data_IF_580484556472
#
_entry.id   IF_580484556472
#
_cell.length_a   1.000
_cell.length_b   1.000
_cell.length_c   1.000
_cell.angle_alpha   90.00
_cell.angle_beta   90.00
_cell.angle_gamma   90.00
#
_symmetry.space_group_name_H-M   'P 1'
#
loop_
_entity.id
_entity.type
_entity.pdbx_description
1 polymer ?
#
# COMPACT_ATOMS: atom_id res chain seq x y z
N UNK A 1 11.09 -4.67 2.32
CA UNK A 1 10.05 -4.19 2.91
C UNK A 1 8.78 -4.97 3.06
N UNK A 2 7.79 -4.69 4.04
CA UNK A 2 7.06 -5.71 4.49
C UNK A 2 5.51 -5.33 3.53
N UNK A 3 4.71 -6.46 3.74
CA UNK A 3 3.30 -5.80 2.99
C UNK A 3 2.20 -5.88 4.41
N UNK A 4 1.43 -4.90 4.02
CA UNK A 4 0.23 -4.79 4.88
C UNK A 4 -0.84 -4.82 4.35
N UNK A 5 -1.99 -5.13 5.23
CA UNK A 5 -3.05 -5.78 4.62
C UNK A 5 -4.66 -4.28 4.23
N UNK A 6 -5.56 -4.67 4.29
CA UNK A 6 -6.53 -3.75 3.89
C UNK A 6 -6.64 -3.29 5.34
N UNK A 7 -6.34 -3.66 6.58
CA UNK A 7 -6.39 -2.75 8.24
C UNK A 7 -5.55 -2.18 8.33
N UNK A 8 -4.30 -1.72 7.53
CA UNK A 8 -2.76 -1.07 7.33
C UNK A 8 -2.30 -1.41 8.22
N UNK A 9 -2.14 -2.98 8.48
CA UNK A 9 -1.15 -3.87 9.38
C UNK A 9 -0.74 -4.73 8.62
N UNK A 10 0.24 -5.51 8.46
CA UNK A 10 1.02 -6.75 8.38
C UNK A 10 0.17 -7.61 8.88
N UNK A 11 0.13 -9.10 8.36
CA UNK A 11 -0.43 -10.08 8.39
C UNK A 11 0.04 -10.49 10.01
N UNK A 12 0.75 -9.69 10.70
CA UNK A 12 1.08 -10.32 12.15
C UNK A 12 0.74 -8.60 13.05
N UNK A 13 -0.43 -8.13 12.27
CA UNK A 13 -0.61 -7.02 13.58
C UNK A 13 0.43 -5.87 13.70
N UNK A 14 1.56 -5.68 12.47
CA UNK A 14 2.29 -4.37 13.00
C UNK A 14 1.98 -3.65 12.09
N UNK A 15 2.26 -2.46 12.84
CA UNK A 15 1.13 -1.10 12.35
C UNK A 15 2.97 -0.23 11.54
N UNK A 16 2.24 0.27 10.68
CA UNK A 16 3.39 1.51 10.26
C UNK A 16 4.19 2.27 11.23
N UNK A 17 4.06 2.78 12.31
CA UNK A 17 4.87 3.02 13.11
C UNK A 17 5.34 2.34 14.33
N UNK A 18 4.81 1.11 14.25
CA UNK A 18 5.66 -0.35 15.18
C UNK A 18 6.76 -0.89 13.79
N UNK A 19 6.43 -0.49 12.53
CA UNK A 19 7.43 -1.06 11.77
C UNK A 19 8.87 -0.24 11.81
N UNK A 20 8.86 0.90 12.16
CA UNK A 20 9.78 2.20 12.19
C UNK A 20 9.75 1.69 13.06
N UNK A 21 9.81 1.63 14.21
CA UNK A 21 10.47 1.30 15.46
C UNK A 21 11.38 0.12 15.72
N UNK A 22 10.56 -0.92 14.85
CA UNK A 22 11.41 -2.37 14.49
C UNK A 22 12.41 -1.60 13.75
N UNK A 23 12.68 -0.98 12.49
CA UNK A 23 14.04 -0.81 11.77
C UNK A 23 15.13 -0.68 13.06
N UNK A 24 14.44 0.87 13.56
CA UNK A 24 15.38 1.09 14.45
C UNK A 24 16.13 0.24 15.87
N UNK A 25 15.92 -0.77 15.65
CA UNK A 25 16.26 -1.69 16.44
C UNK A 25 16.74 -2.56 16.02
N UNK A 26 17.11 -2.80 14.92
CA UNK A 26 18.22 -4.09 14.06
C UNK A 26 19.27 -3.49 14.52
N UNK A 27 20.34 -4.75 15.03
CA UNK A 27 21.44 -4.53 14.80
C UNK A 27 22.13 -3.97 13.34
N UNK A 28 21.97 -4.58 12.83
CA UNK A 28 22.53 -4.09 11.31
C UNK A 28 21.06 -3.59 10.61
N UNK A 29 21.13 -2.24 9.99
CA UNK A 29 20.31 -1.35 9.74
C UNK A 29 20.38 -1.31 8.10
N UNK A 30 18.84 -2.01 7.46
CA UNK A 30 18.89 -1.96 5.93
C UNK A 30 19.34 -0.91 4.91
N UNK A 31 19.80 -0.87 4.07
CA UNK A 31 19.77 0.43 3.14
C UNK A 31 18.29 1.38 3.25
N UNK A 32 17.40 0.92 2.55
CA UNK A 32 16.22 0.74 2.69
C UNK A 32 14.93 0.35 3.34
N UNK A 33 13.93 0.72 3.49
CA UNK A 33 12.80 -0.11 3.84
C UNK A 33 11.35 0.77 3.50
N UNK A 34 10.20 -0.20 3.79
CA UNK A 34 8.89 0.64 3.31
C UNK A 34 7.99 -0.62 2.82
N UNK A 35 6.82 -0.01 2.02
CA UNK A 35 5.83 -0.83 1.61
C UNK A 35 6.19 -1.93 0.71
N UNK A 36 5.15 -3.15 0.38
CA UNK A 36 4.84 -3.39 -1.42
C UNK A 36 3.32 -4.00 -1.15
N UNK A 37 3.33 -4.46 -2.22
CA UNK A 37 1.53 -5.41 -2.40
C UNK A 37 0.73 -4.65 -1.78
N UNK A 38 -0.40 -5.21 -1.13
CA UNK A 38 -1.01 -4.47 -0.82
C UNK A 38 -2.93 -4.87 -1.76
N UNK A 39 -3.68 -4.07 -1.15
CA UNK A 39 -4.88 -4.55 -2.18
C UNK A 39 -5.33 -3.47 -2.93
N UNK A 40 -5.05 -2.22 -3.22
CA UNK A 40 -4.77 -1.19 -4.29
C UNK A 40 -3.53 -0.42 -3.59
N UNK A 41 -3.36 0.77 -5.11
CA UNK A 41 -2.03 1.64 -4.86
C UNK A 41 -2.44 2.76 -3.51
N UNK A 42 -4.04 2.65 -3.83
CA UNK A 42 -4.10 3.61 -2.84
C UNK A 42 -4.06 3.24 -1.01
N UNK A 43 -4.48 2.07 -0.63
CA UNK A 43 -3.99 1.58 0.76
C UNK A 43 -2.02 1.70 1.27
N UNK A 44 -1.58 1.07 -0.22
CA UNK A 44 -0.11 1.52 -0.02
C UNK A 44 0.28 2.72 0.54
N UNK A 45 -0.43 3.46 0.12
CA UNK A 45 -0.16 5.08 -0.29
C UNK A 45 -0.39 5.63 1.22
N UNK A 46 -1.30 5.16 1.80
CA UNK A 46 -1.60 5.37 3.15
C UNK A 46 -0.42 5.08 4.52
N UNK A 47 -0.13 3.66 3.86
CA UNK A 47 1.15 2.96 4.58
C UNK A 47 2.51 3.78 4.30
N UNK A 48 2.56 4.27 3.44
CA UNK A 48 3.92 5.35 3.07
C UNK A 48 3.49 6.66 4.16
N UNK A 49 2.34 6.98 3.71
CA UNK A 49 1.88 8.25 4.57
C UNK A 49 2.41 7.99 5.93
N UNK A 50 2.10 6.97 6.98
CA UNK A 50 1.76 6.65 8.09
C UNK A 50 4.30 6.40 8.55
N UNK A 51 4.55 5.76 7.44
CA UNK A 51 5.57 5.21 7.52
C UNK A 51 6.07 7.17 7.95
N UNK A 52 6.26 7.60 6.50
CA UNK A 52 6.81 9.20 6.61
C UNK A 52 6.53 10.06 7.49
N UNK A 53 5.95 9.69 8.23
CA UNK A 53 5.25 10.61 9.28
C UNK A 53 6.09 10.31 10.84
N UNK A 54 6.58 8.95 10.80
CA UNK A 54 7.66 9.01 11.72
C UNK A 54 8.58 9.40 11.38
N UNK A 55 9.28 10.73 10.15
CA UNK A 55 10.58 10.90 9.92
C UNK A 55 11.87 10.16 10.08
N UNK A 56 11.32 9.07 9.28
CA UNK A 56 12.62 7.75 9.19
C UNK A 56 14.42 8.72 8.58
N UNK A 57 15.08 8.27 8.83
CA UNK A 57 16.41 9.19 7.86
C UNK A 57 16.13 7.78 6.71
N UNK A 58 16.22 6.56 7.05
CA UNK A 58 16.48 5.82 5.76
C UNK A 58 15.43 6.01 5.11
N UNK A 59 15.58 6.00 3.19
CA UNK A 59 14.85 5.96 2.06
C UNK A 59 14.06 4.89 2.54
N UNK A 60 12.48 5.55 2.22
CA UNK A 60 11.66 4.79 2.07
C UNK A 60 10.73 4.06 0.42
N UNK A 61 10.70 3.21 0.46
CA UNK A 61 10.57 1.97 -0.42
C UNK A 61 9.04 1.77 -0.74
N UNK A 62 8.63 2.19 -2.20
CA UNK A 62 7.19 1.91 -2.38
C UNK A 62 6.98 1.27 -3.62
N UNK A 63 5.72 -0.06 -3.37
CA UNK A 63 5.79 -1.00 -4.11
C UNK A 63 4.30 -1.42 -4.26
N UNK A 64 3.64 -0.55 -4.75
CA UNK A 64 1.94 -0.67 -5.16
C UNK A 64 1.41 -2.08 -5.97
N UNK A 65 0.20 -2.59 -6.09
CA UNK A 65 0.25 -3.46 -7.22
C UNK A 65 -0.39 -2.24 -8.11
N UNK A 66 -0.69 -3.20 -9.52
CA UNK A 66 -0.97 -2.03 -10.68
C UNK A 66 -2.84 -2.20 -10.54
N UNK A 67 -3.33 -1.69 -9.63
CA UNK A 67 -4.84 -1.91 -9.61
C UNK A 67 -5.53 -2.91 -8.78
N UNK A 68 -6.54 -2.90 -8.34
CA UNK A 68 -6.96 -3.81 -7.78
C UNK A 68 -7.10 -5.74 -8.05
N UNK A 69 -7.19 -6.49 -7.67
CA UNK A 69 -6.87 -8.10 -8.06
C UNK A 69 -8.44 -8.09 -8.29
N UNK A 70 -9.18 -8.37 -9.56
CA UNK A 70 -10.11 -9.32 -9.53
C UNK A 70 -9.81 -10.40 -10.26
N UNK A 71 -11.11 -11.30 -10.16
CA UNK A 71 -10.96 -12.72 -10.54
C UNK A 71 -11.70 -12.64 -11.41
N UNK A 72 -11.18 -13.13 -12.70
CA UNK A 72 -11.83 -12.99 -14.27
C UNK A 72 -11.53 -13.97 -14.77
N UNK A 73 -12.35 -15.28 -15.32
CA UNK A 73 -12.12 -16.41 -16.60
C UNK A 73 -10.86 -17.35 -15.55
N UNK A 74 -11.35 -17.40 -14.21
CA UNK A 74 -10.34 -18.38 -13.62
C UNK A 74 -9.16 -18.01 -12.96
N UNK A 75 -8.70 -16.99 -13.26
CA UNK A 75 -7.78 -16.21 -13.24
C UNK A 75 -7.23 -14.80 -12.35
N UNK A 76 -6.62 -14.54 -11.61
CA UNK A 76 -6.61 -13.04 -11.58
C UNK A 76 -6.01 -12.25 -12.44
N UNK A 77 -6.66 -11.23 -12.39
CA UNK A 77 -5.81 -9.67 -13.21
C UNK A 77 -6.38 -8.88 -12.45
N UNK A 78 -5.46 -8.32 -13.16
CA UNK A 78 -4.84 -6.23 -12.56
C UNK A 78 -5.70 -5.71 -13.47
N UNK A 79 -6.29 -4.31 -13.01
CA UNK A 79 -6.99 -3.27 -13.57
C UNK A 79 -6.38 -2.14 -14.07
N UNK A 80 -5.28 -1.52 -13.34
CA UNK A 80 -4.61 -0.70 -12.71
C UNK A 80 -3.81 -0.54 -14.43
N UNK A 81 -4.18 0.74 -15.08
CA UNK A 81 -3.44 1.23 -16.23
C UNK A 81 -2.16 1.98 -15.98
N UNK A 82 -1.56 1.79 -17.41
CA UNK A 82 0.12 3.15 -17.13
C UNK A 82 -0.45 4.30 -16.68
N UNK A 83 -1.44 4.92 -16.87
CA UNK A 83 -1.78 5.93 -16.53
C UNK A 83 -1.82 5.87 -14.88
N UNK A 84 -3.27 5.10 -14.51
CA UNK A 84 -2.93 4.71 -12.95
C UNK A 84 -1.67 4.44 -12.30
N UNK A 85 -0.76 3.92 -12.91
CA UNK A 85 0.33 3.61 -11.88
C UNK A 85 1.77 4.67 -11.94
N UNK A 86 1.03 6.37 -13.19
CA UNK A 86 1.97 7.52 -13.05
C UNK A 86 1.25 7.93 -12.13
N UNK A 87 0.10 8.51 -11.93
CA UNK A 87 -0.19 9.52 -10.81
C UNK A 87 0.24 8.32 -9.53
N UNK A 88 0.30 7.30 -9.29
CA UNK A 88 0.86 6.28 -7.84
C UNK A 88 2.31 6.94 -7.97
N UNK A 89 3.08 7.26 -9.14
CA UNK A 89 4.27 7.07 -8.81
C UNK A 89 4.57 8.42 -8.32
N UNK A 90 3.73 9.44 -8.86
CA UNK A 90 3.78 10.84 -8.54
C UNK A 90 3.56 11.00 -7.18
N UNK A 91 2.47 10.38 -6.72
CA UNK A 91 1.74 10.72 -4.93
C UNK A 91 2.73 9.86 -4.34
N UNK A 92 3.18 8.87 -4.34
CA UNK A 92 4.63 7.90 -3.81
C UNK A 92 5.54 8.50 -3.30
N UNK A 93 6.10 9.55 -4.46
CA UNK A 93 7.19 10.60 -4.50
C UNK A 93 6.41 11.69 -2.97
N UNK A 94 5.67 12.12 -3.27
CA UNK A 94 5.16 13.74 -2.76
C UNK A 94 4.58 12.81 -1.13
N UNK A 95 4.29 11.26 -1.28
CA UNK A 95 3.99 11.00 -0.11
C UNK A 95 5.77 10.45 0.91
N UNK A 96 6.78 11.11 0.29
CA UNK A 96 7.63 10.75 1.11
C UNK A 96 8.63 9.32 0.95
N UNK A 97 8.31 8.44 -0.06
CA UNK A 97 9.17 7.38 -1.16
C UNK A 97 10.18 8.14 -1.71
N UNK A 98 11.79 7.53 -1.89
CA UNK A 98 12.46 7.51 -2.68
C UNK A 98 12.75 6.79 -3.99
N UNK A 99 12.35 5.84 -3.49
CA UNK A 99 12.63 4.39 -4.22
C UNK A 99 10.93 3.82 -4.62
N UNK A 100 10.34 3.67 -5.65
CA UNK A 100 9.57 3.90 -6.49
C UNK A 100 9.54 2.61 -7.43
N UNK A 101 8.39 1.73 -7.16
CA UNK A 101 8.35 0.36 -8.14
C UNK A 101 6.89 -0.11 -8.53
N UNK A 102 6.68 -1.24 -8.69
CA UNK A 102 5.51 -1.74 -8.58
C UNK A 102 5.60 -3.43 -8.33
N UNK A 103 4.42 -4.30 -7.65
CA UNK A 103 3.98 -5.40 -7.40
C UNK A 103 3.40 -6.19 -8.50
N UNK A 104 2.43 -6.79 -7.82
CA UNK A 104 1.37 -7.80 -8.82
C UNK A 104 0.95 -6.66 -9.76
N UNK A 105 0.70 -7.28 -11.00
CA UNK A 105 0.45 -6.73 -12.25
C UNK A 105 1.22 -5.06 -13.17
N UNK A 106 2.11 -5.36 -12.34
CA UNK A 106 2.98 -4.42 -12.86
C UNK A 106 3.80 -4.87 -14.30
N UNK A 107 3.92 -4.18 -15.28
CA UNK A 107 4.38 -4.56 -16.37
C UNK A 107 5.28 -3.42 -16.89
N UNK A 108 6.54 -3.59 -17.90
CA UNK A 108 7.59 -2.74 -18.34
C UNK A 108 6.64 -1.12 -18.85
N UNK A 109 5.56 -1.34 -19.42
CA UNK A 109 4.65 -0.14 -19.65
C UNK A 109 4.03 0.96 -18.70
N UNK A 110 3.77 0.39 -17.37
CA UNK A 110 3.68 0.76 -16.26
C UNK A 110 5.15 1.44 -15.75
N UNK A 111 6.25 1.04 -16.12
CA UNK A 111 7.39 1.12 -15.18
C UNK A 111 7.57 2.28 -15.90
N UNK A 112 7.65 2.31 -17.95
CA UNK A 112 7.61 3.73 -18.58
C UNK A 112 6.70 4.61 -18.24
N UNK A 113 5.71 4.68 -17.83
CA UNK A 113 4.84 5.94 -17.86
C UNK A 113 4.70 6.41 -16.20
N UNK A 114 5.73 5.02 -15.44
CA UNK A 114 5.86 5.87 -13.75
C UNK A 114 6.88 6.35 -13.79
N UNK A 115 8.22 6.05 -14.64
CA UNK A 115 9.47 6.87 -15.22
C UNK A 115 9.29 8.34 -15.72
N UNK A 116 8.23 8.43 -16.84
CA UNK A 116 7.98 9.37 -17.40
C UNK A 116 7.13 10.82 -16.50
N UNK A 117 6.30 10.12 -15.71
CA UNK A 117 5.71 11.02 -14.67
C UNK A 117 6.63 11.44 -13.73
N UNK A 118 7.35 10.72 -13.08
CA UNK A 118 8.18 11.63 -12.18
C UNK A 118 8.95 12.34 -12.67
N UNK A 119 9.74 11.97 -14.00
CA UNK A 119 10.80 13.05 -14.38
C UNK A 119 10.28 14.73 -15.16
N UNK A 120 8.80 14.63 -16.00
CA UNK A 120 8.19 15.96 -16.32
C UNK A 120 7.44 16.67 -15.00
N UNK A 121 6.51 15.63 -14.40
CA UNK A 121 5.75 16.27 -13.23
C UNK A 121 6.56 16.78 -11.68
N UNK A 122 6.20 17.94 -11.51
CA UNK A 122 7.05 18.96 -10.45
C UNK A 122 6.70 18.18 -9.31
N UNK A 123 7.63 18.32 -7.84
CA UNK A 123 7.10 17.64 -7.05
C UNK A 123 6.15 18.56 -6.18
N UNK A 124 5.08 17.87 -5.57
CA UNK A 124 3.73 18.35 -5.22
C UNK A 124 4.14 18.46 -3.68
N UNK A 125 3.10 19.12 -2.71
CA UNK A 125 2.93 18.99 -1.56
C UNK A 125 2.81 17.57 -0.95
N UNK A 126 2.78 17.08 0.37
CA UNK A 126 1.98 15.86 0.85
C UNK A 126 0.91 15.67 0.23
N UNK A 127 0.25 14.59 -0.07
CA UNK A 127 -0.88 14.59 -0.49
C UNK A 127 -2.05 14.22 0.74
N UNK A 128 -3.27 14.50 0.83
CA UNK A 128 -4.77 14.30 1.55
C UNK A 128 -4.59 13.28 1.21
N UNK A 129 -5.68 12.03 1.88
CA UNK A 129 -6.45 10.78 1.87
C UNK A 129 -7.49 10.98 0.60
N UNK A 130 -8.18 12.18 0.67
CA UNK A 130 -8.86 12.31 -0.68
C UNK A 130 -8.50 13.05 -1.82
N UNK A 131 -7.11 13.36 -1.68
CA UNK A 131 -6.50 13.31 -2.96
C UNK A 131 -6.16 12.29 -3.47
N UNK A 132 -5.66 11.50 -2.84
CA UNK A 132 -5.15 9.96 -3.05
C UNK A 132 -6.36 9.17 -3.33
N UNK A 133 -7.83 9.15 -3.16
CA UNK A 133 -8.79 8.49 -3.31
C UNK A 133 -9.01 8.69 -4.69
N UNK A 134 -9.44 10.07 -5.00
CA UNK A 134 -9.84 10.76 -6.00
C UNK A 134 -8.68 10.43 -7.33
N UNK A 135 -7.22 10.08 -7.66
CA UNK A 135 -6.69 9.50 -8.13
C UNK A 135 -6.72 8.46 -8.09
N UNK A 136 -7.14 7.30 -7.46
CA UNK A 136 -6.51 6.19 -7.32
C UNK A 136 -7.41 5.28 -6.72
N UNK A 137 -8.73 5.79 -6.60
CA UNK A 137 -9.80 5.02 -5.95
C UNK A 137 -9.85 4.69 -4.53
N UNK A 138 -10.66 4.34 -4.17
CA UNK A 138 -10.78 4.36 -2.78
C UNK A 138 -10.18 3.01 -2.15
N UNK A 139 -9.65 3.88 -0.58
CA UNK A 139 -9.01 2.72 0.37
C UNK A 139 -10.13 1.32 0.68
N UNK A 140 -9.45 0.39 0.75
CA UNK A 140 -9.94 -0.58 1.15
C UNK A 140 -10.36 -1.01 2.30
N UNK A 141 -10.18 -0.32 3.10
CA UNK A 141 -10.80 0.59 4.79
C UNK A 141 -10.88 1.64 4.96
N UNK A 142 -11.49 1.98 5.84
CA UNK A 142 -11.86 3.52 7.02
C UNK A 142 -10.61 3.70 7.50
N UNK A 143 -10.42 2.59 8.75
CA UNK A 143 -9.27 2.18 9.80
C UNK A 143 -7.59 2.28 9.09
N UNK A 144 -6.42 2.89 9.58
CA UNK A 144 -4.97 2.88 9.15
C UNK A 144 -4.39 1.89 10.15
N UNK A 145 -5.40 0.76 10.94
CA UNK A 145 -4.68 -0.16 11.96
C UNK A 145 -4.13 0.69 13.17
N UNK A 146 -4.30 1.97 13.29
CA UNK A 146 -3.74 2.50 14.50
C UNK A 146 -5.08 2.66 15.79
N UNK A 147 -5.99 2.31 15.22
CA UNK A 147 -7.06 2.08 16.55
C UNK A 147 -6.82 0.94 17.42
N UNK A 148 -7.47 1.18 18.63
CA UNK A 148 -7.50 0.51 19.33
C UNK A 148 -7.82 -1.12 19.19
N UNK A 149 -7.25 -2.23 19.42
CA UNK A 149 -7.63 -3.69 19.23
C UNK A 149 -8.87 -3.92 19.50
N UNK A 150 -10.39 -3.81 18.89
CA UNK A 150 -11.49 -4.06 18.96
C UNK A 150 -12.55 -3.04 19.25
N UNK A 151 -12.06 -1.95 18.02
CA UNK A 151 -12.48 -1.00 17.66
C UNK A 151 -13.24 -0.87 16.09
N UNK A 152 -12.95 -2.30 15.61
CA UNK A 152 -13.39 -2.50 14.06
C UNK A 152 -14.80 -2.79 13.68
N UNK A 153 -15.82 -1.44 13.23
CA UNK A 153 -17.20 -1.41 13.26
C UNK A 153 -17.61 -3.29 12.55
N UNK A 154 -18.50 -3.75 13.44
CA UNK A 154 -19.21 -5.26 12.80
C UNK A 154 -19.54 -5.08 11.87
N UNK A 155 -19.64 -3.83 11.07
CA UNK A 155 -21.09 -4.04 9.93
C UNK A 155 -20.54 -4.80 8.81
N UNK A 156 -18.99 -5.04 8.76
CA UNK A 156 -18.39 -5.37 7.40
C UNK A 156 -18.20 -6.73 7.68
N UNK A 157 -18.14 -7.39 8.88
CA UNK A 157 -18.37 -9.12 8.02
C UNK A 157 -18.65 -9.77 7.67
N UNK A 158 -18.54 -10.03 6.20
CA UNK A 158 -18.90 -10.88 5.56
C UNK A 158 -18.25 -12.09 6.08
N UNK A 159 -19.82 -12.75 6.58
CA UNK A 159 -19.53 -14.29 7.18
C UNK A 159 -18.93 -15.23 6.90
N UNK A 160 -17.64 -15.43 7.30
CA UNK A 160 -17.31 -16.82 7.01
C UNK A 160 -17.83 -18.10 7.57
N UNK A 161 -18.74 -18.31 7.08
CA UNK A 161 -20.04 -19.99 7.40
C UNK A 161 -18.72 -20.82 7.55
N UNK A 162 -18.01 -21.46 8.95
CA UNK A 162 -17.34 -22.51 8.62
C UNK A 162 -18.07 -23.57 8.56
N UNK A 163 -18.25 -23.93 7.09
CA UNK A 163 -19.31 -25.27 6.99
C UNK A 163 -18.38 -26.49 7.79
N UNK A 164 -18.91 -26.89 9.00
CA UNK A 164 -18.09 -28.26 9.72
C UNK A 164 -18.64 -29.73 8.71
N UNK A 165 -17.05 -30.05 8.72
CA UNK A 165 -17.09 -31.14 8.35
C UNK A 165 -17.78 -32.35 9.26
N UNK A 166 -19.01 -32.77 8.56
CA UNK A 166 -19.12 -33.81 9.30
C UNK A 166 -18.37 -35.28 9.44
N UNK A 167 -17.74 -35.98 10.47
CA UNK A 167 -17.27 -36.82 9.82
C UNK A 167 -18.26 -37.91 10.59
N UNK A 168 -18.63 -39.07 9.69
CA UNK A 168 -18.94 -40.28 10.09
C UNK A 168 -20.49 -40.61 10.53
#
# INVERSE_FOLDING_TARGET
>A
TMSFDTAGRTMMGVTAVDFVKLIGKLSCAPVAFGANCGTGASDLLRTILGIAAQGPELPIVAKGNAGIPKYVDGAIKYDGTPALMADYAVLARDSGASIIGGCCGTMPEHLRAMREALDTRPRGERPTLEQITSALGPFSSASDGTEPAGCGDPTHNHGRERRGRRRS
#
